data_IF_701285798618
#
_entry.id   IF_701285798618
#
_cell.length_a   1.000
_cell.length_b   1.000
_cell.length_c   1.000
_cell.angle_alpha   90.00
_cell.angle_beta   90.00
_cell.angle_gamma   90.00
#
_symmetry.space_group_name_H-M   'P 1'
#
loop_
_entity.id
_entity.type
_entity.pdbx_description
1 polymer ?
#
# COMPACT_ATOMS: atom_id res chain seq x y z
N UNK A 1 21.55 10.22 8.40
CA UNK A 1 21.22 11.46 7.98
C UNK A 1 20.21 11.16 6.56
N UNK A 2 18.92 10.27 7.19
CA UNK A 2 17.94 10.53 6.20
C UNK A 2 17.49 11.78 5.71
N UNK A 3 17.68 11.89 4.30
CA UNK A 3 17.28 13.12 3.26
C UNK A 3 15.74 13.71 4.13
N UNK A 4 14.99 14.48 4.39
CA UNK A 4 14.19 15.69 4.60
C UNK A 4 12.72 15.37 3.42
N UNK A 5 11.75 14.46 4.33
CA UNK A 5 11.09 14.04 3.20
C UNK A 5 10.06 14.54 2.52
N UNK A 6 10.19 16.79 2.60
CA UNK A 6 9.75 16.93 1.71
C UNK A 6 10.89 17.61 0.44
N UNK A 7 12.36 16.99 0.75
CA UNK A 7 13.33 17.23 -0.56
C UNK A 7 12.80 16.13 -0.81
N UNK A 8 12.71 14.52 -0.82
CA UNK A 8 12.50 13.21 -1.19
C UNK A 8 11.06 13.58 -2.21
N UNK A 9 10.05 14.33 -1.28
CA UNK A 9 9.30 14.39 -2.34
C UNK A 9 9.33 15.54 -3.52
N UNK A 10 9.55 16.85 -3.31
CA UNK A 10 10.61 17.43 -4.48
C UNK A 10 11.57 17.15 -5.71
N UNK A 11 11.97 16.54 -4.72
CA UNK A 11 13.60 15.50 -6.09
C UNK A 11 12.22 14.07 -6.63
N UNK A 12 11.15 13.38 -6.41
CA UNK A 12 10.57 12.82 -7.08
C UNK A 12 9.88 13.71 -8.01
N UNK A 13 8.64 14.93 -7.58
CA UNK A 13 7.90 15.82 -8.09
C UNK A 13 9.11 16.13 -9.95
N UNK A 14 10.51 16.65 -9.53
CA UNK A 14 11.49 17.10 -10.52
C UNK A 14 11.67 16.03 -11.02
N UNK A 15 12.37 14.86 -10.94
CA UNK A 15 12.42 13.38 -11.60
C UNK A 15 11.37 12.90 -12.37
N UNK A 16 9.92 13.47 -12.27
CA UNK A 16 8.72 13.43 -13.66
C UNK A 16 8.39 14.47 -14.19
N UNK A 17 8.97 15.92 -13.91
CA UNK A 17 8.54 16.73 -14.72
C UNK A 17 9.42 17.06 -15.51
N UNK A 18 8.77 17.97 -17.00
CA UNK A 18 9.19 18.18 -17.54
C UNK A 18 9.94 19.58 -17.32
N UNK A 19 11.45 19.34 -17.49
CA UNK A 19 12.18 20.87 -17.67
C UNK A 19 12.35 21.53 -18.55
N UNK A 20 11.90 22.83 -18.63
CA UNK A 20 11.85 24.29 -19.18
C UNK A 20 10.20 25.08 -18.89
N UNK A 21 10.12 25.40 -19.56
CA UNK A 21 8.95 26.15 -19.88
C UNK A 21 7.87 25.79 -20.24
N UNK A 22 6.74 26.34 -19.25
CA UNK A 22 5.52 25.54 -19.28
C UNK A 22 4.74 25.42 -20.47
N UNK A 23 4.18 24.51 -21.00
CA UNK A 23 3.27 24.55 -22.19
C UNK A 23 2.07 24.41 -21.64
N UNK A 24 1.14 24.69 -22.18
CA UNK A 24 -0.63 24.29 -21.95
C UNK A 24 -1.11 23.86 -22.68
N UNK A 25 -0.89 23.61 -24.09
CA UNK A 25 -1.09 22.98 -25.32
C UNK A 25 -0.64 21.63 -25.41
N UNK A 26 -2.29 20.69 -25.40
CA UNK A 26 -1.73 18.73 -25.47
C UNK A 26 -0.98 18.24 -26.24
N UNK A 27 -0.64 19.27 -28.07
CA UNK A 27 -0.11 18.53 -28.91
C UNK A 27 1.37 19.38 -29.09
N UNK A 28 1.48 20.57 -28.42
CA UNK A 28 3.06 21.06 -27.98
C UNK A 28 3.61 20.33 -27.12
N UNK A 29 3.04 20.05 -26.35
CA UNK A 29 3.36 19.13 -24.80
C UNK A 29 3.74 17.95 -25.36
N UNK A 30 2.76 16.85 -26.50
CA UNK A 30 3.05 15.86 -26.66
C UNK A 30 4.21 15.84 -27.39
N UNK A 31 4.53 17.04 -28.40
CA UNK A 31 5.59 17.00 -29.45
C UNK A 31 7.03 16.93 -28.66
N UNK A 32 6.77 17.48 -27.33
CA UNK A 32 8.01 18.13 -26.98
C UNK A 32 8.76 16.54 -26.36
N UNK A 33 8.08 15.64 -25.68
CA UNK A 33 8.19 14.60 -25.34
C UNK A 33 8.76 13.14 -26.24
N UNK A 34 9.87 12.66 -25.28
CA UNK A 34 10.69 11.55 -26.40
C UNK A 34 9.62 10.59 -26.67
N UNK A 35 9.96 9.45 -27.65
CA UNK A 35 9.60 8.72 -27.98
C UNK A 35 9.41 7.66 -26.91
N UNK A 36 9.94 7.66 -26.07
CA UNK A 36 10.17 6.34 -24.97
C UNK A 36 8.84 6.53 -24.19
N UNK A 37 8.77 8.08 -23.72
CA UNK A 37 7.24 8.64 -22.69
C UNK A 37 6.09 8.44 -23.47
N UNK A 38 6.52 8.59 -24.76
CA UNK A 38 4.56 8.52 -25.75
C UNK A 38 4.49 7.50 -26.07
N UNK A 39 5.37 6.17 -26.18
CA UNK A 39 5.41 4.91 -25.82
C UNK A 39 4.46 4.33 -25.14
N UNK A 40 5.29 4.70 -23.47
CA UNK A 40 4.94 4.41 -22.15
C UNK A 40 3.28 5.12 -21.60
N UNK A 41 2.99 6.01 -22.17
CA UNK A 41 1.38 6.69 -22.26
C UNK A 41 1.08 6.25 -22.57
N UNK A 42 1.13 5.63 -24.12
CA UNK A 42 0.37 4.87 -25.68
C UNK A 42 -0.10 3.45 -24.67
N UNK A 43 0.73 2.89 -24.14
CA UNK A 43 0.79 1.84 -22.89
C UNK A 43 0.00 1.23 -21.96
N UNK A 44 0.25 2.62 -21.42
CA UNK A 44 -0.82 2.82 -20.26
C UNK A 44 -2.62 2.93 -20.03
N UNK A 45 -2.59 3.68 -21.61
CA UNK A 45 -3.76 3.99 -22.36
C UNK A 45 -4.15 2.39 -23.03
N UNK A 46 -3.29 1.38 -22.84
CA UNK A 46 -4.09 0.36 -23.88
C UNK A 46 -4.17 0.41 -25.15
N UNK A 47 -3.31 1.91 -26.15
CA UNK A 47 -3.34 2.00 -27.61
C UNK A 47 -2.98 1.13 -28.69
N UNK A 48 -4.00 0.39 -29.24
CA UNK A 48 -4.42 -0.57 -30.24
C UNK A 48 -2.88 -0.36 -31.37
N UNK A 49 -1.93 -1.30 -31.87
CA UNK A 49 -1.39 -0.66 -32.76
C UNK A 49 0.44 0.23 -32.55
N UNK A 50 0.24 0.55 -31.05
CA UNK A 50 1.16 1.67 -30.61
C UNK A 50 2.89 1.26 -30.78
N UNK A 51 3.22 -0.39 -30.73
CA UNK A 51 4.37 -0.54 -30.91
C UNK A 51 4.98 -0.25 -31.97
N UNK A 52 3.81 0.11 -33.30
CA UNK A 52 4.48 0.31 -35.09
C UNK A 52 4.77 1.54 -34.82
N UNK A 53 4.27 2.33 -34.48
CA UNK A 53 3.50 3.51 -34.59
C UNK A 53 5.26 4.30 -34.46
N UNK A 54 5.62 5.48 -35.02
CA UNK A 54 6.45 6.73 -35.28
C UNK A 54 6.17 7.60 -34.15
N UNK A 55 7.23 8.39 -33.80
CA UNK A 55 7.52 9.39 -32.63
C UNK A 55 5.53 10.17 -33.00
N UNK A 56 5.46 10.87 -33.85
CA UNK A 56 5.02 11.78 -34.52
C UNK A 56 3.05 11.09 -35.12
N UNK A 57 3.11 9.90 -35.44
CA UNK A 57 1.48 8.85 -34.88
C UNK A 57 1.55 8.93 -33.73
N UNK A 58 2.31 8.28 -32.81
CA UNK A 58 2.28 8.26 -31.31
C UNK A 58 1.48 9.53 -30.24
N UNK A 59 1.98 10.68 -30.90
CA UNK A 59 1.23 12.01 -30.49
C UNK A 59 0.03 12.41 -31.03
N UNK A 60 0.07 11.99 -32.29
CA UNK A 60 -1.58 12.39 -32.83
C UNK A 60 -2.47 11.07 -32.62
N UNK A 61 -2.53 9.95 -32.03
CA UNK A 61 -2.88 8.85 -31.40
C UNK A 61 -3.04 8.90 -30.08
N UNK A 62 -2.43 9.62 -29.15
CA UNK A 62 -2.46 10.26 -27.95
C UNK A 62 -3.41 11.31 -27.66
N UNK A 63 -2.96 12.15 -28.44
CA UNK A 63 -4.09 13.04 -28.88
C UNK A 63 -5.71 13.08 -29.06
N UNK A 64 -5.42 12.14 -29.77
CA UNK A 64 -7.24 11.74 -30.38
C UNK A 64 -8.03 11.01 -28.84
N UNK A 65 -7.11 9.93 -28.28
CA UNK A 65 -7.28 9.07 -26.97
C UNK A 65 -7.60 10.39 -25.87
N UNK A 66 -6.76 11.24 -25.76
CA UNK A 66 -6.75 12.06 -24.25
C UNK A 66 -7.84 13.21 -24.51
N UNK A 67 -8.55 13.13 -25.67
CA UNK A 67 -9.71 14.30 -25.78
C UNK A 67 -10.84 13.30 -26.25
N UNK A 68 -10.73 12.26 -25.92
CA UNK A 68 -12.26 11.67 -26.36
C UNK A 68 -12.57 11.47 -24.80
N UNK A 69 -14.00 12.50 -24.83
CA UNK A 69 -15.07 12.89 -22.88
C UNK A 69 -15.12 11.16 -22.86
N UNK A 70 -15.50 9.57 -23.49
CA UNK A 70 -15.12 8.65 -22.94
C UNK A 70 -14.31 8.05 -22.64
N UNK A 71 -13.57 8.26 -22.53
CA UNK A 71 -11.91 7.41 -22.09
C UNK A 71 -11.90 8.54 -20.85
N UNK A 72 -12.04 9.91 -21.11
CA UNK A 72 -12.03 10.70 -19.92
C UNK A 72 -12.79 10.04 -18.64
N UNK A 73 -14.06 10.02 -19.01
CA UNK A 73 -14.93 9.21 -17.81
C UNK A 73 -14.33 8.19 -17.58
N UNK A 74 -13.88 6.81 -18.24
CA UNK A 74 -13.17 5.78 -17.99
C UNK A 74 -12.05 6.09 -17.12
N UNK A 75 -10.85 6.66 -17.21
CA UNK A 75 -10.04 6.93 -16.13
C UNK A 75 -10.42 8.07 -15.24
N UNK A 76 -10.97 8.73 -14.73
CA UNK A 76 -11.77 9.34 -13.85
C UNK A 76 -12.82 8.71 -12.81
N UNK A 77 -13.50 7.63 -13.00
CA UNK A 77 -14.24 6.71 -12.53
C UNK A 77 -13.77 6.07 -11.56
N UNK A 78 -12.43 5.82 -11.54
CA UNK A 78 -11.67 4.98 -11.04
C UNK A 78 -10.80 5.37 -9.96
N UNK A 79 -10.56 6.81 -10.15
CA UNK A 79 -9.70 7.46 -8.95
C UNK A 79 -9.95 7.58 -7.31
N UNK A 80 -9.17 8.00 -6.98
CA UNK A 80 -9.52 7.67 -5.64
C UNK A 80 -10.03 9.37 -4.91
N UNK A 81 -10.01 9.91 -3.77
CA UNK A 81 -11.00 10.79 -3.33
C UNK A 81 -10.12 12.22 -3.29
N UNK A 82 -8.67 11.84 -3.36
CA UNK A 82 -7.63 13.19 -3.30
C UNK A 82 -7.51 13.41 -4.87
N UNK A 83 -7.20 12.39 -5.76
CA UNK A 83 -7.05 12.28 -7.28
C UNK A 83 -8.18 13.17 -7.95
N UNK A 84 -9.71 12.90 -7.41
CA UNK A 84 -10.75 13.15 -7.68
C UNK A 84 -10.70 15.19 -7.34
N UNK A 85 -10.53 15.41 -5.75
CA UNK A 85 -10.53 16.84 -5.75
C UNK A 85 -9.52 17.24 -6.58
N UNK A 86 -8.13 16.45 -6.61
CA UNK A 86 -7.06 17.08 -7.60
C UNK A 86 -7.81 17.60 -9.27
N UNK A 87 -8.74 16.57 -9.35
CA UNK A 87 -8.77 17.12 -10.82
C UNK A 87 -10.19 18.14 -10.90
N UNK A 88 -11.08 18.32 -9.72
CA UNK A 88 -11.62 19.70 -9.54
C UNK A 88 -11.13 20.59 -9.64
N UNK A 89 -9.86 20.63 -8.83
CA UNK A 89 -9.06 22.15 -9.42
C UNK A 89 -8.37 22.20 -10.67
N UNK A 90 -7.71 21.30 -11.07
CA UNK A 90 -7.45 21.10 -12.62
C UNK A 90 -8.16 21.63 -13.79
N UNK A 91 -9.31 21.47 -13.72
CA UNK A 91 -10.65 21.85 -14.68
C UNK A 91 -10.69 23.50 -14.37
N UNK A 92 -10.56 23.99 -13.19
CA UNK A 92 -11.04 25.77 -13.25
C UNK A 92 -9.50 26.44 -13.11
N UNK A 93 -8.52 25.89 -12.73
CA UNK A 93 -7.46 26.66 -12.50
C UNK A 93 -5.97 26.61 -14.07
N UNK A 94 -5.50 27.25 -14.66
CA UNK A 94 -4.83 27.10 -15.50
C UNK A 94 -3.42 26.18 -15.09
N UNK A 95 -3.10 26.33 -14.32
CA UNK A 95 -2.37 25.37 -13.48
C UNK A 95 -2.39 24.98 -12.01
N UNK A 96 -1.63 24.40 -11.38
CA UNK A 96 -0.61 24.77 -9.56
C UNK A 96 0.07 25.03 -9.67
N UNK A 97 0.60 25.63 -8.60
CA UNK A 97 2.06 25.48 -8.77
C UNK A 97 2.42 25.88 -6.99
N UNK A 98 3.13 24.56 -6.64
CA UNK A 98 3.54 24.11 -5.52
C UNK A 98 4.41 22.98 -5.12
N UNK A 99 5.74 22.61 -4.94
CA UNK A 99 6.55 22.17 -5.38
C UNK A 99 6.47 21.28 -4.11
N UNK A 100 5.64 21.36 -2.90
CA UNK A 100 5.31 20.36 -2.14
C UNK A 100 3.64 19.27 -2.28
N UNK A 101 3.59 19.58 -3.87
CA UNK A 101 1.97 18.57 -4.19
C UNK A 101 2.43 17.08 -4.16
N UNK A 102 1.80 16.35 -3.61
CA UNK A 102 2.40 14.97 -3.28
C UNK A 102 2.25 14.45 -4.89
N UNK A 103 3.57 13.94 -5.05
CA UNK A 103 3.19 13.15 -6.44
C UNK A 103 2.40 12.23 -6.83
N UNK A 104 1.84 11.43 -5.46
CA UNK A 104 0.79 10.52 -5.52
C UNK A 104 -0.29 10.94 -6.24
N UNK A 105 -1.14 12.30 -5.56
CA UNK A 105 -2.18 12.66 -5.71
C UNK A 105 -2.20 13.12 -7.63
N UNK A 106 -1.33 13.06 -7.96
CA UNK A 106 -1.31 13.78 -9.37
C UNK A 106 -0.12 12.57 -10.29
N UNK A 107 0.19 11.45 -9.92
CA UNK A 107 0.82 10.58 -10.64
C UNK A 107 0.05 9.61 -11.62
N UNK A 108 -1.46 9.20 -10.85
CA UNK A 108 -1.75 8.45 -12.03
C UNK A 108 -2.55 9.32 -13.19
N UNK A 109 -3.01 10.68 -13.10
CA UNK A 109 -3.06 11.54 -14.21
C UNK A 109 -1.90 11.54 -15.05
N UNK A 110 -0.92 11.69 -14.56
CA UNK A 110 0.53 11.77 -15.60
C UNK A 110 1.17 10.67 -16.33
N UNK A 111 0.59 9.82 -15.52
CA UNK A 111 0.91 8.39 -16.13
C UNK A 111 0.25 8.11 -17.30
N UNK A 112 -1.44 8.66 -17.50
CA UNK A 112 -2.38 8.63 -18.41
C UNK A 112 -2.06 9.83 -19.31
N UNK A 113 -1.42 10.90 -19.06
CA UNK A 113 -1.20 11.99 -19.37
C UNK A 113 -2.56 13.28 -20.13
N UNK A 114 -3.17 12.70 -18.63
CA UNK A 114 -4.19 13.90 -18.60
C UNK A 114 -3.86 15.17 -17.64
N UNK A 115 -2.34 15.12 -17.25
CA UNK A 115 -1.76 15.97 -16.37
C UNK A 115 -0.57 15.77 -16.84
N UNK A 116 0.38 17.13 -16.98
CA UNK A 116 1.63 17.21 -16.99
C UNK A 116 2.40 18.12 -15.86
N UNK A 117 3.58 17.39 -15.20
CA UNK A 117 3.80 18.63 -14.72
C UNK A 117 5.68 19.20 -15.26
N UNK A 118 5.75 20.20 -14.52
CA UNK A 118 7.10 20.98 -15.12
C UNK A 118 8.03 21.86 -14.06
N UNK A 119 9.00 21.69 -14.28
CA UNK A 119 9.97 22.12 -13.07
C UNK A 119 10.90 23.46 -14.14
N UNK A 120 10.14 24.80 -13.47
CA UNK A 120 10.73 25.67 -14.73
C UNK A 120 11.18 26.89 -13.35
N UNK A 121 12.00 27.35 -13.26
CA UNK A 121 12.75 28.69 -12.46
C UNK A 121 12.95 28.41 -10.94
N UNK A 122 13.54 27.00 -10.72
CA UNK A 122 13.07 26.33 -9.29
C UNK A 122 11.40 26.01 -8.91
N UNK A 123 10.62 26.14 -9.47
CA UNK A 123 8.77 25.78 -9.47
C UNK A 123 8.47 24.55 -10.24
N UNK A 124 7.46 23.95 -9.57
CA UNK A 124 6.88 23.15 -9.86
C UNK A 124 5.68 23.87 -10.39
N UNK A 125 5.14 23.17 -11.29
CA UNK A 125 3.68 23.77 -12.32
C UNK A 125 3.23 22.61 -12.56
N UNK A 126 2.14 22.26 -12.24
CA UNK A 126 0.98 20.98 -12.49
C UNK A 126 -0.37 21.12 -13.25
N UNK A 127 -0.58 20.70 -14.48
CA UNK A 127 -1.67 21.22 -15.23
C UNK A 127 -2.55 20.10 -16.02
N UNK A 128 -3.42 20.40 -16.74
CA UNK A 128 -4.45 19.94 -17.64
C UNK A 128 -4.12 20.21 -18.63
N UNK A 129 -3.99 19.88 -19.85
CA UNK A 129 -3.50 20.46 -20.96
C UNK A 129 -5.26 21.26 -21.52
N UNK A 130 -4.92 22.16 -22.15
CA UNK A 130 -6.23 23.18 -22.82
C UNK A 130 -7.44 22.04 -23.16
N UNK A 131 -6.69 21.06 -24.26
CA UNK A 131 -7.57 20.14 -24.83
C UNK A 131 -8.18 19.16 -24.42
N UNK A 132 -7.53 18.70 -22.88
CA UNK A 132 -8.17 17.70 -22.29
C UNK A 132 -9.41 18.22 -21.56
N UNK A 133 -8.89 19.85 -20.71
CA UNK A 133 -9.89 20.45 -20.09
C UNK A 133 -11.10 20.94 -21.22
N UNK A 134 -10.89 21.42 -22.43
CA UNK A 134 -11.86 21.40 -22.99
C UNK A 134 -12.56 20.15 -23.52
N UNK A 135 -12.06 18.92 -23.33
CA UNK A 135 -12.65 17.80 -23.55
C UNK A 135 -13.35 17.42 -22.13
N UNK A 136 -13.25 17.55 -21.15
CA UNK A 136 -13.91 17.66 -20.11
C UNK A 136 -15.07 18.29 -19.53
N UNK A 137 -15.05 19.16 -19.75
CA UNK A 137 -16.24 20.38 -20.28
C UNK A 137 -17.64 19.78 -20.97
N UNK A 138 -17.30 18.78 -21.70
CA UNK A 138 -18.24 17.91 -22.44
C UNK A 138 -19.04 17.31 -21.70
N UNK A 139 -18.23 17.11 -20.61
CA UNK A 139 -18.73 15.55 -19.61
C UNK A 139 -19.73 16.28 -18.54
N UNK A 140 -20.63 16.04 -18.04
CA UNK A 140 -21.51 16.17 -16.85
C UNK A 140 -20.41 15.74 -15.66
N UNK A 141 -19.62 16.56 -15.08
CA UNK A 141 -19.07 16.32 -14.21
C UNK A 141 -19.68 15.88 -12.56
N UNK A 142 -20.98 16.37 -12.28
CA UNK A 142 -22.26 16.07 -11.04
C UNK A 142 -22.61 14.68 -11.53
N UNK A 143 -23.35 14.00 -12.74
CA UNK A 143 -23.47 12.76 -12.86
C UNK A 143 -22.15 11.94 -13.04
N UNK A 144 -21.16 12.36 -13.49
CA UNK A 144 -19.77 11.56 -13.06
C UNK A 144 -19.53 11.48 -11.61
N UNK A 145 -19.33 12.49 -10.74
CA UNK A 145 -19.19 12.32 -9.36
C UNK A 145 -20.16 11.63 -8.54
N UNK A 146 -21.37 11.46 -8.75
CA UNK A 146 -22.42 10.59 -8.55
C UNK A 146 -22.12 9.30 -8.34
N UNK A 147 -22.29 8.88 -10.15
CA UNK A 147 -21.19 7.48 -10.58
C UNK A 147 -19.94 7.21 -10.11
N UNK A 148 -19.21 7.87 -9.77
CA UNK A 148 -17.68 7.67 -9.19
C UNK A 148 -17.87 7.43 -7.67
N UNK A 149 -18.60 8.41 -6.78
CA UNK A 149 -19.73 8.01 -5.72
C UNK A 149 -20.22 6.52 -4.90
N UNK A 150 -20.89 6.51 -6.11
CA UNK A 150 -21.74 4.86 -6.41
C UNK A 150 -20.95 3.80 -6.15
N UNK A 151 -19.22 3.98 -6.81
CA UNK A 151 -18.61 3.22 -6.76
C UNK A 151 -17.45 2.80 -5.32
N UNK A 152 -16.75 3.89 -4.99
CA UNK A 152 -15.58 4.00 -4.26
C UNK A 152 -15.81 2.79 -2.87
N UNK A 153 -17.27 2.89 -2.24
CA UNK A 153 -17.13 1.92 -1.33
C UNK A 153 -17.24 0.48 -1.52
N UNK A 154 -17.44 0.01 -2.99
CA UNK A 154 -17.22 -1.25 -3.28
C UNK A 154 -15.40 -1.29 -3.84
N UNK A 155 -14.77 -0.24 -4.46
CA UNK A 155 -13.67 -0.51 -4.25
C UNK A 155 -12.64 -0.29 -3.23
N UNK A 156 -13.00 0.35 -1.96
CA UNK A 156 -12.79 0.04 -1.05
C UNK A 156 -12.41 -1.31 0.12
N UNK A 157 -13.76 -2.08 -0.17
CA UNK A 157 -13.64 -3.34 0.23
C UNK A 157 -12.91 -4.21 -0.72
N UNK A 158 -12.98 -3.69 -2.26
CA UNK A 158 -11.86 -4.86 -2.54
C UNK A 158 -10.35 -4.30 -2.23
N UNK A 159 -9.86 -3.45 -2.20
CA UNK A 159 -8.59 -3.33 -1.59
C UNK A 159 -8.67 -3.33 -0.14
N UNK A 160 -9.39 -3.55 0.57
CA UNK A 160 -9.40 -3.56 2.17
C UNK A 160 -9.15 -5.23 2.19
N UNK A 161 -9.94 -6.22 1.42
CA UNK A 161 -9.84 -7.48 1.29
C UNK A 161 -8.62 -8.00 0.63
N UNK A 162 -8.11 -7.61 -0.53
CA UNK A 162 -6.76 -8.23 -0.86
C UNK A 162 -5.60 -7.51 0.26
N UNK A 163 -5.83 -6.51 0.54
CA UNK A 163 -4.87 -6.22 2.14
C UNK A 163 -4.72 -6.63 3.15
N UNK A 164 -6.05 -7.12 3.92
CA UNK A 164 -6.27 -7.98 5.10
C UNK A 164 -5.98 -9.67 4.97
N UNK A 165 -6.62 -10.25 3.77
CA UNK A 165 -6.61 -11.52 3.70
C UNK A 165 -5.84 -11.90 2.72
N UNK A 166 -5.24 -11.12 1.49
CA UNK A 166 -4.02 -11.81 0.53
C UNK A 166 -4.76 -12.51 -0.50
N UNK A 167 -5.73 -13.09 0.19
CA UNK A 167 -6.35 -14.76 -1.32
C UNK A 167 -7.80 -14.37 -0.96
N UNK A 168 -8.76 -14.41 -1.47
CA UNK A 168 -10.34 -14.40 -1.32
C UNK A 168 -11.20 -14.67 -2.42
N UNK A 169 -12.05 -15.61 -2.17
CA UNK A 169 -13.14 -15.56 -3.43
C UNK A 169 -14.21 -14.17 -3.57
N UNK A 170 -14.64 -14.38 -4.38
CA UNK A 170 -15.60 -13.17 -4.95
C UNK A 170 -16.71 -13.49 -4.04
N UNK A 171 -17.23 -14.78 -4.14
CA UNK A 171 -18.34 -14.98 -3.23
C UNK A 171 -18.27 -14.74 -2.07
N UNK A 172 -17.26 -14.99 -1.21
CA UNK A 172 -17.33 -14.60 -0.25
C UNK A 172 -16.78 -12.91 0.52
N UNK A 173 -16.56 -12.20 -0.96
CA UNK A 173 -16.20 -11.10 -0.62
C UNK A 173 -17.09 -10.31 -0.46
N UNK A 174 -18.72 -10.85 -1.10
CA UNK A 174 -20.02 -9.94 -1.92
C UNK A 174 -20.63 -10.47 -0.94
N UNK A 175 -21.01 -11.62 0.30
CA UNK A 175 -20.94 -12.33 1.08
C UNK A 175 -20.99 -11.14 2.42
N UNK A 176 -19.36 -11.08 2.81
CA UNK A 176 -18.43 -9.81 3.43
C UNK A 176 -19.47 -8.07 3.26
N UNK A 177 -19.69 -7.97 2.01
CA UNK A 177 -20.31 -6.31 1.93
C UNK A 177 -21.64 -6.49 1.93
N UNK A 178 -22.46 -7.79 1.57
CA UNK A 178 -23.82 -7.62 1.85
C UNK A 178 -23.95 -7.73 3.17
N UNK A 179 -23.29 -8.52 4.29
CA UNK A 179 -23.18 -8.69 5.48
C UNK A 179 -23.38 -7.20 6.06
N UNK A 180 -22.91 -6.63 5.79
CA UNK A 180 -22.46 -5.22 6.00
C UNK A 180 -23.30 -3.98 5.65
N UNK A 181 -23.58 -4.13 4.46
CA UNK A 181 -24.72 -2.98 3.96
C UNK A 181 -25.42 -3.23 3.55
N UNK A 182 -27.05 -2.13 3.12
CA UNK A 182 -28.28 -2.47 3.01
C UNK A 182 -28.18 -2.72 1.71
N UNK A 183 -27.61 -2.09 1.08
CA UNK A 183 -27.37 -2.00 -1.03
C UNK A 183 -27.04 -3.23 -1.13
N UNK A 184 -27.44 -4.16 -1.92
CA UNK A 184 -26.67 -5.71 -1.91
C UNK A 184 -26.13 -5.20 -3.16
N UNK A 185 -24.98 -5.88 -3.63
CA UNK A 185 -24.24 -6.41 -4.79
C UNK A 185 -23.73 -7.61 -4.80
N UNK A 186 -23.83 -7.49 -6.36
CA UNK A 186 -23.76 -9.25 -7.13
C UNK A 186 -22.44 -9.59 -7.23
N UNK A 187 -21.97 -10.46 -7.14
CA UNK A 187 -20.81 -11.29 -7.59
C UNK A 187 -19.99 -10.70 -9.05
N UNK A 188 -20.80 -10.29 -10.01
CA UNK A 188 -20.41 -9.60 -11.00
C UNK A 188 -19.76 -8.28 -11.39
N UNK A 189 -21.24 -7.70 -10.48
CA UNK A 189 -20.68 -6.22 -10.20
C UNK A 189 -19.44 -6.11 -9.21
N UNK A 190 -18.88 -6.95 -8.48
CA UNK A 190 -17.90 -6.85 -7.46
C UNK A 190 -16.74 -7.47 -8.48
N UNK A 191 -16.77 -8.65 -9.31
CA UNK A 191 -15.69 -8.59 -10.33
C UNK A 191 -15.45 -7.84 -11.56
N UNK A 192 -16.51 -7.04 -12.30
CA UNK A 192 -16.34 -5.36 -13.28
C UNK A 192 -15.58 -4.69 -11.79
N UNK A 193 -16.27 -4.44 -10.74
CA UNK A 193 -14.96 -3.30 -9.94
C UNK A 193 -13.52 -3.84 -9.95
N UNK A 194 -13.05 -4.67 -9.86
CA UNK A 194 -11.83 -5.59 -9.20
C UNK A 194 -11.21 -5.43 -10.69
N UNK A 195 -11.93 -5.81 -12.10
CA UNK A 195 -11.15 -5.53 -13.12
C UNK A 195 -11.01 -4.29 -13.43
N UNK A 196 -11.81 -3.22 -13.60
CA UNK A 196 -11.48 -2.17 -13.48
C UNK A 196 -10.28 -1.24 -12.17
N UNK A 197 -10.24 -1.97 -11.16
CA UNK A 197 -9.09 -1.73 -10.07
C UNK A 197 -7.60 -2.33 -10.80
N UNK A 198 -7.85 -3.26 -11.51
CA UNK A 198 -6.45 -4.18 -12.19
C UNK A 198 -6.22 -3.23 -13.44
N UNK A 199 -7.29 -2.93 -13.67
CA UNK A 199 -7.13 -1.38 -15.41
C UNK A 199 -5.93 -0.83 -14.93
N UNK A 200 -6.89 -0.28 -14.11
CA UNK A 200 -6.09 0.98 -13.20
C UNK A 200 -4.60 1.19 -12.98
N UNK A 201 -3.84 0.00 -12.64
CA UNK A 201 -2.95 -0.64 -12.24
C UNK A 201 -2.48 -0.62 -10.19
N UNK A 202 -3.72 -1.16 -10.02
CA UNK A 202 -3.87 -1.54 -8.78
C UNK A 202 -3.06 -2.82 -8.74
N UNK A 203 -2.26 -2.91 -7.14
CA UNK A 203 -1.36 -4.23 -6.99
C UNK A 203 -2.86 -5.01 -6.75
N UNK A 204 -3.40 -5.88 -7.43
CA UNK A 204 -3.96 -6.40 -7.07
C UNK A 204 -4.53 -7.84 -8.29
N UNK A 205 -4.61 -8.69 -8.22
CA UNK A 205 -4.94 -9.64 -9.31
C UNK A 205 -6.55 -10.51 -9.55
N UNK A 206 -6.92 -10.35 -10.50
CA UNK A 206 -7.72 -11.04 -10.40
C UNK A 206 -8.19 -12.66 -11.21
N UNK A 207 -8.33 -13.95 -10.98
CA UNK A 207 -8.22 -14.56 -11.60
C UNK A 207 -9.02 -15.88 -11.26
N UNK A 208 -9.79 -16.90 -12.04
CA UNK A 208 -11.06 -17.27 -11.86
C UNK A 208 -11.63 -17.41 -10.39
N UNK A 209 -12.49 -15.76 -10.88
CA UNK A 209 -13.41 -15.49 -9.57
C UNK A 209 -12.44 -15.29 -7.58
N UNK A 210 -11.37 -15.21 -8.31
CA UNK A 210 -10.03 -14.90 -7.07
C UNK A 210 -9.53 -13.27 -6.68
N UNK A 211 -9.56 -13.05 -5.97
CA UNK A 211 -8.70 -11.74 -5.80
C UNK A 211 -7.63 -12.24 -5.54
N UNK A 212 -6.55 -11.67 -5.22
CA UNK A 212 -5.46 -11.81 -5.02
C UNK A 212 -4.34 -10.28 -4.95
N UNK A 213 -3.79 -10.19 -3.32
CA UNK A 213 -2.94 -9.13 -3.53
C UNK A 213 -1.73 -9.38 -4.30
N UNK A 214 -1.39 -8.34 -5.03
CA UNK A 214 -0.58 -7.96 -6.22
C UNK A 214 0.91 -8.56 -5.30
N UNK A 215 1.38 -8.55 -3.93
CA UNK A 215 2.68 -8.98 -3.45
C UNK A 215 2.54 -10.35 -3.23
N UNK A 216 1.39 -10.89 -2.64
CA UNK A 216 1.18 -12.42 -2.68
C UNK A 216 1.50 -13.43 -3.95
N UNK A 217 0.69 -12.53 -4.85
CA UNK A 217 0.82 -13.42 -6.54
C UNK A 217 1.40 -12.52 -7.41
N UNK A 218 2.41 -12.55 -6.97
CA UNK A 218 3.35 -11.30 -7.55
C UNK A 218 4.52 -12.29 -8.89
N UNK A 219 4.35 -12.06 -10.34
CA UNK A 219 4.81 -13.15 -10.69
C UNK A 219 4.46 -14.25 -10.78
N UNK A 220 3.06 -14.71 -10.32
CA UNK A 220 2.50 -16.24 -10.42
C UNK A 220 2.16 -16.38 -11.58
N UNK A 221 2.39 -18.22 -12.00
CA UNK A 221 1.72 -18.54 -13.20
C UNK A 221 0.61 -19.39 -12.66
N UNK A 222 -0.12 -19.93 -13.38
CA UNK A 222 -1.58 -20.64 -13.04
C UNK A 222 -1.39 -21.75 -11.94
N UNK A 223 -0.12 -22.29 -11.81
CA UNK A 223 0.38 -23.33 -10.57
C UNK A 223 0.36 -22.36 -9.45
N UNK A 224 0.97 -21.90 -9.21
CA UNK A 224 1.25 -21.27 -8.23
C UNK A 224 0.00 -20.63 -7.82
N UNK A 225 -1.08 -19.79 -8.60
CA UNK A 225 -2.51 -18.75 -8.46
C UNK A 225 -2.75 -20.23 -7.94
N UNK A 226 -3.49 -21.86 -8.29
CA UNK A 226 -3.78 -23.10 -8.10
C UNK A 226 -3.57 -23.22 -6.17
N UNK A 227 -1.88 -23.33 -5.91
CA UNK A 227 -1.35 -23.49 -5.08
C UNK A 227 -2.06 -22.70 -3.98
N UNK A 228 -2.22 -21.27 -4.47
CA UNK A 228 -2.53 -20.22 -3.58
C UNK A 228 -3.92 -20.23 -3.10
N UNK A 229 -5.07 -21.03 -3.96
CA UNK A 229 -5.93 -21.34 -4.00
C UNK A 229 -6.75 -22.25 -3.03
N UNK A 230 -5.37 -23.40 -3.09
CA UNK A 230 -6.09 -24.34 -1.55
C UNK A 230 -6.73 -24.45 -0.47
N UNK A 231 -7.55 -25.00 -0.67
CA UNK A 231 -8.20 -25.61 0.97
C UNK A 231 -9.25 -24.04 1.66
N UNK A 232 -8.92 -22.68 0.59
CA UNK A 232 -10.09 -21.26 0.49
C UNK A 232 -11.73 -21.77 1.03
N UNK A 233 -12.06 -22.85 0.16
CA UNK A 233 -13.45 -22.55 0.80
C UNK A 233 -13.61 -23.35 1.92
N UNK A 234 -12.59 -24.26 2.74
CA UNK A 234 -13.02 -24.37 4.59
C UNK A 234 -12.40 -23.45 5.24
N UNK A 235 -11.79 -22.04 4.48
CA UNK A 235 -11.04 -21.64 5.52
C UNK A 235 -11.52 -20.42 6.26
N UNK A 236 -11.30 -20.67 7.77
CA UNK A 236 -12.31 -19.41 8.43
C UNK A 236 -11.13 -17.91 8.07
N UNK A 237 -11.87 -16.62 7.92
CA UNK A 237 -11.51 -15.27 7.28
C UNK A 237 -12.10 -14.69 8.97
N UNK A 238 -11.18 -14.16 9.46
CA UNK A 238 -11.38 -12.51 10.43
C UNK A 238 -12.06 -11.35 9.64
N UNK A 239 -13.83 -11.18 9.99
CA UNK A 239 -14.23 -10.07 9.58
C UNK A 239 -14.52 -9.48 10.86
N UNK A 240 -13.74 -8.07 10.94
CA UNK A 240 -14.21 -7.11 11.35
C UNK A 240 -15.20 -6.02 11.14
N UNK A 241 -15.64 -5.33 12.03
CA UNK A 241 -16.41 -4.42 12.15
C UNK A 241 -16.35 -3.59 10.59
N UNK A 242 -17.16 -3.14 10.12
CA UNK A 242 -16.99 -2.36 8.54
C UNK A 242 -15.97 -1.46 8.68
N UNK A 243 -16.14 -0.22 9.46
CA UNK A 243 -14.97 0.88 9.72
C UNK A 243 -13.73 0.24 9.90
N UNK A 244 -13.58 -0.77 11.01
CA UNK A 244 -12.18 -1.53 10.71
C UNK A 244 -11.48 -2.13 9.49
N UNK A 245 -12.81 -2.89 8.85
CA UNK A 245 -11.93 -3.29 7.05
C UNK A 245 -12.27 -2.51 6.55
N UNK A 246 -12.54 -1.54 6.27
CA UNK A 246 -12.47 -0.42 5.14
C UNK A 246 -11.30 0.33 5.91
N UNK A 247 -10.22 0.51 6.53
CA UNK A 247 -8.89 1.01 7.08
C UNK A 247 -8.35 0.32 6.05
N UNK A 248 -8.33 -0.96 6.05
CA UNK A 248 -7.32 -2.17 5.05
C UNK A 248 -7.62 -1.55 3.83
N UNK A 249 -8.38 -0.80 3.48
CA UNK A 249 -8.52 -0.07 1.82
C UNK A 249 -7.02 0.93 1.46
N UNK A 250 -6.56 1.57 2.73
CA UNK A 250 -5.23 2.25 2.26
C UNK A 250 -3.71 0.97 2.81
N UNK A 251 -3.34 0.97 1.26
CA UNK A 251 -2.36 0.46 1.14
C UNK A 251 -1.36 0.52 2.43
N UNK A 252 -1.02 1.45 3.02
CA UNK A 252 -0.05 1.62 4.02
C UNK A 252 -0.33 1.05 5.53
N UNK A 253 -1.45 1.15 5.39
CA UNK A 253 -2.48 1.07 6.57
C UNK A 253 -2.41 -0.65 7.51
N UNK A 254 -1.87 -0.57 8.85
CA UNK A 254 -1.92 -1.86 9.45
C UNK A 254 -1.83 -1.31 10.87
N UNK A 255 -2.27 -2.84 11.89
CA UNK A 255 -3.17 -2.27 12.93
C UNK A 255 -1.71 -2.21 14.08
N UNK A 256 -1.30 -0.90 14.49
CA UNK A 256 -0.27 -0.73 15.75
C UNK A 256 -0.76 -1.60 16.78
N UNK A 257 -0.31 -3.05 16.97
CA UNK A 257 -1.09 -3.78 18.08
C UNK A 257 -0.72 -3.21 19.66
N UNK A 258 -0.79 -3.51 20.64
CA UNK A 258 -0.01 -3.42 21.95
C UNK A 258 1.34 -3.76 21.93
N UNK A 259 1.35 -5.82 21.35
CA UNK A 259 2.60 -5.74 21.25
C UNK A 259 3.84 -5.44 19.90
N UNK A 260 2.96 -4.96 19.03
CA UNK A 260 4.03 -4.18 18.12
C UNK A 260 4.30 -2.72 18.40
N UNK A 261 3.60 -2.10 19.18
CA UNK A 261 3.54 -0.99 20.51
C UNK A 261 4.35 -0.59 21.12
N UNK A 262 5.00 -1.95 21.80
CA UNK A 262 5.52 -2.45 22.69
C UNK A 262 6.75 -2.64 22.29
N UNK A 263 7.17 -3.32 21.06
CA UNK A 263 8.58 -3.35 20.25
C UNK A 263 8.85 -2.26 20.00
N UNK A 264 8.21 -1.16 19.33
CA UNK A 264 8.52 0.30 18.80
C UNK A 264 8.90 0.78 19.83
N UNK A 265 8.34 1.07 21.23
CA UNK A 265 9.02 1.34 22.82
C UNK A 265 10.27 1.03 22.81
N UNK A 266 10.23 -0.53 22.97
CA UNK A 266 11.53 -1.08 23.83
C UNK A 266 12.49 -0.61 22.49
N UNK A 267 13.00 -0.52 21.25
CA UNK A 267 13.65 0.05 20.21
C UNK A 267 14.23 1.48 20.70
N UNK A 268 12.84 2.20 20.41
CA UNK A 268 13.07 3.34 20.30
C UNK A 268 13.95 3.59 22.30
N UNK A 269 13.81 3.21 23.16
CA UNK A 269 14.16 3.38 24.62
C UNK A 269 15.91 3.33 24.79
N UNK A 270 15.82 1.63 23.72
CA UNK A 270 17.24 1.14 23.89
C UNK A 270 18.16 0.77 22.86
N UNK A 271 17.61 0.62 21.45
CA UNK A 271 18.46 0.13 20.78
C UNK A 271 19.08 1.82 19.84
N UNK A 272 17.66 2.42 18.99
CA UNK A 272 18.22 3.83 18.10
C UNK A 272 16.89 4.70 18.86
N UNK A 273 17.40 5.96 18.43
CA UNK A 273 16.73 6.87 18.86
C UNK A 273 15.87 7.88 17.28
N UNK A 274 16.33 7.81 16.92
CA UNK A 274 15.86 7.83 15.12
C UNK A 274 14.67 7.21 14.49
N UNK A 275 13.77 8.02 15.38
CA UNK A 275 11.87 7.54 14.92
C UNK A 275 12.02 7.06 13.90
N UNK A 276 11.84 7.93 13.09
CA UNK A 276 11.61 7.63 11.51
C UNK A 276 12.26 6.10 11.25
N UNK A 277 13.94 5.84 11.34
CA UNK A 277 14.16 4.43 11.11
C UNK A 277 13.29 3.10 12.06
N UNK A 278 13.11 3.63 13.01
CA UNK A 278 12.22 2.69 13.90
C UNK A 278 10.94 2.53 13.71
N UNK A 279 10.17 3.48 12.77
CA UNK A 279 8.75 3.74 11.97
C UNK A 279 8.82 2.47 10.77
N UNK A 280 10.15 2.73 10.42
CA UNK A 280 10.27 1.78 8.71
C UNK A 280 10.65 0.58 9.15
N UNK A 281 11.54 0.37 10.60
CA UNK A 281 11.05 -0.84 10.97
C UNK A 281 9.97 -1.80 11.31
N UNK A 282 9.16 -1.09 11.94
CA UNK A 282 8.02 -1.63 12.47
C UNK A 282 6.89 -2.09 11.15
N UNK A 283 6.99 -1.56 10.10
CA UNK A 283 6.27 -1.63 8.74
C UNK A 283 6.68 -3.06 8.61
N UNK A 284 8.16 -2.79 8.38
CA UNK A 284 9.11 -4.14 7.49
C UNK A 284 8.56 -5.54 8.56
N UNK A 285 8.79 -5.02 9.78
CA UNK A 285 8.57 -6.73 10.67
C UNK A 285 6.71 -7.02 10.77
N UNK A 286 5.82 -5.58 10.63
CA UNK A 286 4.50 -5.79 10.02
C UNK A 286 4.05 -6.83 9.28
N UNK A 287 4.48 -6.54 7.90
CA UNK A 287 4.99 -6.95 6.41
C UNK A 287 4.76 -8.16 6.40
N UNK A 288 6.26 -8.48 7.18
CA UNK A 288 6.90 -10.16 7.01
C UNK A 288 6.48 -10.77 8.02
N UNK A 289 5.81 -10.74 9.16
CA UNK A 289 5.01 -10.93 10.19
C UNK A 289 3.16 -11.67 9.32
N UNK A 290 3.08 -10.52 8.49
CA UNK A 290 1.70 -10.48 7.42
C UNK A 290 1.93 -11.62 6.30
N UNK A 291 3.22 -11.83 5.70
CA UNK A 291 3.44 -12.75 5.12
C UNK A 291 3.94 -14.22 5.29
N UNK A 292 4.07 -14.10 6.18
CA UNK A 292 4.09 -15.38 7.23
C UNK A 292 5.88 -15.52 7.41
N UNK A 293 6.69 -14.69 7.62
CA UNK A 293 8.06 -14.63 8.01
C UNK A 293 8.32 -16.05 9.01
N UNK A 294 9.91 -16.35 8.64
CA UNK A 294 10.21 -16.99 10.05
C UNK A 294 11.32 -15.95 11.08
N UNK A 295 11.38 -16.49 12.42
CA UNK A 295 12.18 -15.35 13.32
C UNK A 295 13.50 -14.98 12.63
N UNK A 296 13.99 -15.43 11.72
CA UNK A 296 15.37 -15.29 11.41
C UNK A 296 15.10 -14.13 10.27
N UNK A 297 14.57 -14.09 9.50
CA UNK A 297 13.37 -12.34 8.40
C UNK A 297 13.28 -11.98 9.39
N UNK A 298 12.68 -11.64 10.40
CA UNK A 298 12.54 -10.74 11.33
C UNK A 298 13.84 -10.05 11.89
N UNK A 299 14.74 -10.79 12.73
CA UNK A 299 15.64 -10.51 13.00
C UNK A 299 16.70 -9.58 11.65
N UNK A 300 16.59 -10.27 10.51
CA UNK A 300 17.57 -9.74 9.67
C UNK A 300 16.96 -8.40 9.45
N UNK A 301 15.72 -7.78 9.40
CA UNK A 301 14.91 -6.75 9.68
C UNK A 301 15.73 -5.83 9.89
N UNK A 302 16.19 -5.81 11.12
CA UNK A 302 17.24 -5.32 12.03
C UNK A 302 18.25 -4.76 11.55
N UNK A 303 18.78 -5.82 10.93
CA UNK A 303 20.43 -5.78 10.26
C UNK A 303 19.68 -4.97 8.80
N UNK A 304 19.04 -4.79 8.25
CA UNK A 304 18.42 -4.30 6.77
C UNK A 304 18.76 -2.79 7.23
N UNK A 305 17.93 -2.59 8.24
CA UNK A 305 17.67 -1.22 8.79
C UNK A 305 18.73 -0.99 10.02
N UNK A 306 19.91 -1.69 10.35
CA UNK A 306 21.19 -1.07 10.73
C UNK A 306 20.99 -1.21 12.05
N UNK A 307 19.86 -1.54 12.95
CA UNK A 307 19.77 -1.62 14.02
C UNK A 307 20.50 -2.63 14.89
N UNK A 308 21.85 -2.18 15.56
CA UNK A 308 22.46 -3.24 15.85
C UNK A 308 22.03 -3.61 17.57
N UNK A 309 21.72 -5.02 18.16
CA UNK A 309 21.79 -5.36 18.79
C UNK A 309 22.97 -5.15 19.58
N UNK A 310 23.16 -4.37 20.91
CA UNK A 310 24.06 -3.72 21.53
C UNK A 310 24.30 -4.93 22.80
N UNK A 311 24.02 -5.93 23.29
CA UNK A 311 23.86 -6.78 24.13
C UNK A 311 23.15 -7.53 24.07
N UNK A 312 23.37 -9.12 24.67
CA UNK A 312 22.66 -10.40 24.58
C UNK A 312 21.43 -10.39 24.92
N UNK A 313 21.41 -9.37 26.31
CA UNK A 313 20.03 -9.09 26.94
C UNK A 313 19.24 -8.37 25.94
N UNK A 314 19.37 -7.42 24.92
CA UNK A 314 18.29 -7.20 23.96
C UNK A 314 18.15 -7.78 23.41
N UNK A 315 19.60 -8.62 22.47
CA UNK A 315 19.07 -9.62 21.62
C UNK A 315 17.79 -10.13 22.08
N UNK A 316 17.83 -11.02 23.55
CA UNK A 316 16.92 -12.25 24.00
C UNK A 316 15.62 -11.44 24.20
N UNK A 317 15.49 -9.88 24.44
CA UNK A 317 14.01 -9.27 24.49
C UNK A 317 13.76 -8.99 22.90
N UNK A 318 13.93 -8.65 22.04
CA UNK A 318 14.15 -8.62 21.24
C UNK A 318 13.40 -9.89 20.12
N UNK A 319 13.69 -10.73 21.09
CA UNK A 319 13.30 -12.06 20.35
C UNK A 319 12.05 -12.65 21.06
N UNK A 320 12.27 -12.16 22.12
CA UNK A 320 10.83 -12.54 23.17
C UNK A 320 9.36 -11.79 22.50
N UNK A 321 9.78 -9.81 22.07
CA UNK A 321 9.09 -9.23 22.18
C UNK A 321 8.48 -9.47 20.27
N UNK A 322 9.53 -10.07 19.33
CA UNK A 322 9.06 -10.72 18.02
C UNK A 322 8.18 -12.09 17.92
N UNK A 323 8.20 -12.90 18.73
CA UNK A 323 7.63 -14.01 18.82
C UNK A 323 5.74 -13.47 19.25
N UNK A 324 6.17 -12.45 20.23
CA UNK A 324 4.13 -11.63 20.34
C UNK A 324 4.13 -11.04 19.23
N UNK A 325 4.54 -10.66 18.51
CA UNK A 325 3.95 -9.65 17.63
C UNK A 325 3.55 -10.45 16.93
N UNK A 326 4.32 -11.44 16.20
CA UNK A 326 4.30 -12.75 15.37
C UNK A 326 2.72 -13.65 15.71
N UNK A 327 2.62 -13.53 16.97
CA UNK A 327 1.82 -14.24 17.46
C UNK A 327 0.16 -13.73 17.46
N UNK A 328 0.25 -12.27 17.04
CA UNK A 328 -0.81 -11.16 17.15
C UNK A 328 -1.22 -10.51 16.12
N UNK A 329 0.19 -10.82 14.90
CA UNK A 329 -0.54 -10.25 13.99
C UNK A 329 -1.51 -10.92 13.02
N UNK A 330 -2.52 -10.19 12.06
CA UNK A 330 -3.37 -10.80 10.70
C UNK A 330 -2.07 -11.43 9.83
N UNK A 331 -2.67 -12.65 9.35
CA UNK A 331 -1.57 -12.44 8.34
C UNK A 331 -2.94 -13.54 6.99
N UNK A 332 -1.98 -13.06 5.78
CA UNK A 332 -2.78 -13.33 4.71
C UNK A 332 -3.28 -14.73 4.68
N UNK A 333 -2.09 -16.15 5.16
CA UNK A 333 -2.23 -17.44 5.28
C UNK A 333 -3.42 -18.15 6.24
N UNK A 334 -3.43 -16.90 6.72
CA UNK A 334 -4.86 -17.42 8.46
C UNK A 334 -6.25 -16.76 7.66
N UNK A 335 -6.31 -16.31 6.62
CA UNK A 335 -7.71 -14.96 6.32
C UNK A 335 -7.56 -13.71 7.25
N UNK A 336 -6.75 -13.21 7.93
CA UNK A 336 -6.90 -11.90 8.44
C UNK A 336 -7.04 -12.25 9.84
N UNK A 337 -6.79 -13.49 10.48
CA UNK A 337 -6.61 -14.00 11.71
C UNK A 337 -5.52 -13.84 12.00
N UNK A 338 -5.35 -13.47 13.37
CA UNK A 338 -3.95 -13.45 13.96
C UNK A 338 -3.60 -15.25 14.59
N UNK A 339 -2.78 -15.99 15.06
CA UNK A 339 -2.32 -17.20 15.72
C UNK A 339 -2.70 -17.15 16.86
N UNK A 340 -3.10 -16.52 17.61
CA UNK A 340 -3.70 -16.22 18.99
C UNK A 340 -5.25 -16.29 18.75
N UNK A 341 -5.69 -15.98 17.92
CA UNK A 341 -7.10 -16.05 17.43
C UNK A 341 -7.61 -17.56 16.91
N UNK A 342 -6.79 -17.93 15.84
CA UNK A 342 -6.68 -19.55 15.76
C UNK A 342 -6.74 -20.21 16.51
N UNK A 343 -5.68 -20.18 17.33
CA UNK A 343 -5.68 -21.68 18.87
C UNK A 343 -6.78 -21.39 19.41
N UNK A 344 -7.48 -20.48 19.42
CA UNK A 344 -8.52 -20.32 20.79
C UNK A 344 -9.99 -21.06 19.64
N UNK A 345 -10.14 -21.16 18.36
CA UNK A 345 -10.82 -21.93 17.62
C UNK A 345 -11.34 -23.46 17.90
N UNK A 346 -9.94 -24.00 18.20
CA UNK A 346 -10.18 -25.12 18.23
C UNK A 346 -10.63 -26.05 19.30
N UNK A 347 -12.11 -26.02 19.73
CA UNK A 347 -12.04 -27.16 20.09
C UNK A 347 -11.86 -28.42 20.73
N UNK A 348 -11.05 -28.26 22.45
CA UNK A 348 -10.34 -29.68 23.06
C UNK A 348 -8.74 -29.54 22.64
N UNK A 349 -8.68 -28.75 21.47
CA UNK A 349 -6.76 -28.70 21.86
C UNK A 349 -6.27 -27.19 22.45
N UNK A 350 -4.80 -27.74 23.08
CA UNK A 350 -4.15 -26.31 23.90
C UNK A 350 -4.21 -25.25 23.03
N UNK A 351 -4.84 -24.02 23.52
CA UNK A 351 -4.49 -23.08 22.99
C UNK A 351 -3.71 -22.28 22.59
N UNK A 352 -2.75 -23.13 22.87
CA UNK A 352 -1.08 -22.55 23.26
C UNK A 352 -0.52 -23.30 21.88
N UNK A 353 -0.89 -24.65 21.52
CA UNK A 353 -0.25 -25.00 20.56
C UNK A 353 -0.79 -24.40 18.98
N UNK A 354 0.92 -24.49 18.66
CA UNK A 354 0.84 -23.35 17.15
C UNK A 354 1.36 -21.80 17.31
N UNK A 355 1.41 -21.44 18.70
CA UNK A 355 1.43 -20.04 18.83
C UNK A 355 3.49 -20.87 18.94
N UNK A 356 4.31 -19.42 18.02
CA UNK A 356 5.78 -19.13 18.62
C UNK A 356 5.86 -18.93 19.65
N UNK A 357 6.77 -19.85 20.30
CA UNK A 357 7.46 -19.39 21.84
C UNK A 357 8.89 -19.78 21.50
N UNK A 358 9.79 -18.96 22.06
CA UNK A 358 11.58 -18.93 21.64
C UNK A 358 11.79 -18.62 23.11
N UNK A 359 11.49 -18.43 24.55
CA UNK A 359 11.71 -18.28 25.68
C UNK A 359 10.91 -18.86 26.61
N UNK A 360 11.08 -20.30 27.53
CA UNK A 360 10.65 -20.74 28.49
C UNK A 360 10.43 -19.52 29.30
N UNK A 361 9.11 -19.68 29.82
CA UNK A 361 8.38 -18.10 30.78
C UNK A 361 9.14 -18.25 32.10
N UNK A 362 10.28 -20.48 31.95
CA UNK A 362 10.54 -20.59 33.65
C UNK A 362 12.14 -20.36 33.82
N UNK A 363 12.99 -20.01 32.83
CA UNK A 363 14.24 -19.72 33.20
C UNK A 363 14.65 -18.31 32.66
N UNK A 364 14.55 -17.52 33.62
CA UNK A 364 15.45 -16.15 34.01
C UNK A 364 16.42 -16.43 33.63
N UNK A 365 16.97 -16.00 32.00
CA UNK A 365 18.03 -16.44 31.30
C UNK A 365 18.71 -14.98 31.06
N UNK A 366 18.31 -14.05 32.71
CA UNK A 366 19.44 -12.86 32.94
C UNK A 366 20.52 -13.63 33.35
N UNK A 367 21.84 -13.13 32.54
CA UNK A 367 23.29 -13.25 32.56
C UNK A 367 23.17 -13.03 34.31
N UNK A 368 23.95 -13.64 35.32
CA UNK A 368 24.01 -13.30 36.87
C UNK A 368 24.87 -12.17 36.25
N UNK A 369 24.16 -11.04 36.73
CA UNK A 369 24.87 -9.72 36.75
C UNK A 369 25.03 -9.54 37.93
N UNK A 370 26.24 -8.60 38.23
CA UNK A 370 26.18 -8.47 39.72
C UNK A 370 25.53 -7.10 40.39
N UNK A 371 24.89 -7.12 41.49
CA UNK A 371 23.87 -6.25 41.96
C UNK A 371 24.91 -4.66 42.05
N UNK A 372 25.56 -4.57 41.89
CA UNK A 372 26.37 -3.83 41.51
C UNK A 372 27.19 -2.82 40.10
N UNK A 373 26.72 -3.74 39.39
CA UNK A 373 27.34 -4.08 37.92
C UNK A 373 26.50 -3.24 37.08
N UNK A 374 27.03 -2.62 36.12
CA UNK A 374 25.93 -1.99 34.77
C UNK A 374 25.00 -2.91 34.25
N UNK A 375 23.96 -2.11 34.66
CA UNK A 375 22.55 -3.58 33.93
C UNK A 375 22.56 -3.86 32.76
N UNK A 376 22.76 -5.11 32.34
CA UNK A 376 22.61 -5.34 30.97
C UNK A 376 21.89 -4.78 29.76
N UNK A 377 20.79 -4.65 30.50
CA UNK A 377 19.47 -3.84 29.66
C UNK A 377 20.12 -2.20 29.07
N UNK A 378 21.01 -1.81 29.11
CA UNK A 378 21.86 -0.72 28.69
C UNK A 378 21.48 0.44 29.24
N UNK A 379 20.61 0.39 30.45
CA UNK A 379 20.37 1.83 31.00
C UNK A 379 21.19 2.38 31.61
N UNK A 380 22.42 2.42 31.60
CA UNK A 380 23.37 3.15 32.01
C UNK A 380 23.75 2.81 33.72
N UNK A 381 22.78 2.34 34.45
CA UNK A 381 22.07 2.16 35.84
C UNK A 381 22.97 1.05 36.33
N UNK A 382 23.36 1.04 37.58
CA UNK A 382 23.80 -0.45 38.27
C UNK A 382 22.40 -1.15 38.19
N UNK A 383 22.63 -2.94 38.17
CA UNK A 383 21.41 -3.65 38.33
C UNK A 383 20.52 -3.35 39.23
N UNK A 384 21.24 -3.37 40.36
CA UNK A 384 20.31 -2.96 41.81
C UNK A 384 19.27 -1.73 41.30
N UNK A 385 19.45 -0.65 41.11
CA UNK A 385 18.69 0.67 40.49
C UNK A 385 17.75 0.54 39.37
N UNK A 386 17.51 -1.11 38.58
CA UNK A 386 17.69 -0.79 37.55
C UNK A 386 15.87 -2.42 37.59
N UNK A 387 16.50 -3.14 37.08
CA UNK A 387 16.07 -4.49 36.91
C UNK A 387 16.54 -5.10 37.94
N UNK A 388 17.03 -5.09 38.86
CA UNK A 388 17.19 -5.79 40.53
C UNK A 388 16.19 -4.89 41.77
N UNK A 389 15.30 -4.53 41.35
CA UNK A 389 14.90 -3.54 42.45
C UNK A 389 13.76 -4.72 43.09
#
# INVERSE_FOLDING_TARGET
>A
MLEDPRLQMEERNIQHAIIGDVMTRLPEILQSLTKSRLSSLASANQISGRSKMKKEELADALSAYLTDPEQLKSIVLVTDADEWALLETLIKEPNIQDNALPFGHYSYYLERGLVFSFFSEGKLYVLMPEEVKSAASRIDLSELKQEHGSKQEAYEYIAAAAHLYGVIKLDKLVHIINSQNSIAVEEEEVAKYAAEMVERGQDIILHDGVLFNGLVANGADDSRLAELTEGLDSKPFFVPEKEELLRYADLGYFEMTPQLSELKAFVLNNMSKDQELVEYLMDDIQLACTNKCTMQDLINEFENRKVSFKTPVHAQRVISLLAEVYNNTRMWSNGGHTLVELGSMQEGEDPKKGLVRLVDDNENVVPKVGRNEPCPCGSGLKYKKCHGK
#
